data_IF_823497393209
#
_entry.id   IF_823497393209
#
_cell.length_a   1.000
_cell.length_b   1.000
_cell.length_c   1.000
_cell.angle_alpha   90.00
_cell.angle_beta   90.00
_cell.angle_gamma   90.00
#
_symmetry.space_group_name_H-M   'P 1'
#
loop_
_entity.id
_entity.type
_entity.pdbx_description
1 polymer ?
#
# COMPACT_ATOMS: atom_id res chain seq x y z
N UNK A 1 -14.89 6.54 11.76
CA UNK A 1 -13.95 7.84 12.29
C UNK A 1 -14.85 8.80 13.54
N UNK A 2 -14.41 9.47 13.81
CA UNK A 2 -15.08 10.08 15.27
C UNK A 2 -15.59 11.13 14.96
N UNK A 3 -16.59 11.37 15.86
CA UNK A 3 -17.16 13.17 15.43
C UNK A 3 -15.69 13.92 15.27
N UNK A 4 -15.70 15.24 14.54
CA UNK A 4 -14.89 15.80 14.01
C UNK A 4 -13.19 15.45 13.75
N UNK A 5 -12.94 14.07 13.90
CA UNK A 5 -11.64 13.76 13.51
C UNK A 5 -11.54 14.25 11.71
N UNK A 6 -11.96 14.40 10.96
CA UNK A 6 -11.91 14.90 9.66
C UNK A 6 -11.74 16.12 9.53
N UNK A 7 -12.23 17.09 10.99
CA UNK A 7 -12.50 18.70 10.60
C UNK A 7 -11.04 18.73 11.35
N UNK A 8 -10.70 18.07 12.45
CA UNK A 8 -9.27 18.22 13.17
C UNK A 8 -7.84 18.34 12.32
N UNK A 9 -8.11 17.01 11.19
CA UNK A 9 -7.28 16.70 10.22
C UNK A 9 -7.23 17.79 9.21
N UNK A 10 -7.73 18.35 9.00
CA UNK A 10 -8.14 19.42 7.93
C UNK A 10 -7.76 20.61 8.35
N UNK A 11 -7.88 20.92 9.41
CA UNK A 11 -7.16 21.94 10.32
C UNK A 11 -5.64 22.32 10.42
N UNK A 12 -5.49 21.05 10.95
CA UNK A 12 -3.68 20.68 11.27
C UNK A 12 -3.48 20.89 9.57
N UNK A 13 -3.94 20.02 8.92
CA UNK A 13 -2.72 20.71 7.13
C UNK A 13 -2.93 22.09 7.31
N UNK A 14 -4.08 22.73 7.39
CA UNK A 14 -3.90 24.23 7.14
C UNK A 14 -3.17 24.86 7.78
N UNK A 15 -2.80 24.38 9.21
CA UNK A 15 -1.52 25.16 10.22
C UNK A 15 -0.34 24.32 9.59
N UNK A 16 -0.25 23.83 9.62
CA UNK A 16 1.08 23.03 8.37
C UNK A 16 1.28 24.14 7.48
N UNK A 17 0.66 24.09 6.16
CA UNK A 17 1.13 24.80 5.15
C UNK A 17 1.09 26.26 5.53
N UNK A 18 0.34 26.89 6.79
CA UNK A 18 0.79 28.52 7.07
C UNK A 18 2.00 28.33 7.67
N UNK A 19 2.45 27.71 8.70
CA UNK A 19 4.11 27.67 8.83
C UNK A 19 4.92 28.14 7.90
N UNK A 20 4.84 27.79 6.35
CA UNK A 20 5.24 27.90 5.48
C UNK A 20 6.63 27.04 5.69
N UNK A 21 7.64 27.98 4.41
CA UNK A 21 8.68 27.00 4.11
C UNK A 21 8.63 26.21 3.06
N UNK A 22 9.18 24.87 2.25
CA UNK A 22 9.64 24.29 1.27
C UNK A 22 9.14 22.77 1.56
N UNK A 23 8.37 22.60 2.56
CA UNK A 23 8.07 20.93 2.59
C UNK A 23 6.94 20.43 1.71
N UNK A 24 6.91 19.63 1.01
CA UNK A 24 5.87 19.13 0.62
C UNK A 24 5.31 18.04 1.23
N UNK A 25 3.52 18.27 0.96
CA UNK A 25 2.66 17.89 2.26
C UNK A 25 1.84 17.21 0.29
N UNK A 26 2.00 15.84 0.59
CA UNK A 26 1.19 14.84 -0.71
C UNK A 26 0.17 14.16 0.75
N UNK A 27 -0.90 13.81 0.20
CA UNK A 27 -2.46 13.35 0.92
C UNK A 27 -2.23 11.78 0.55
N UNK A 28 -2.84 10.96 1.31
CA UNK A 28 -3.16 9.57 0.62
C UNK A 28 -4.60 9.45 0.79
N UNK A 29 -5.56 9.89 0.00
CA UNK A 29 -7.40 9.44 0.14
C UNK A 29 -7.26 8.09 -0.12
N UNK A 30 -7.62 7.01 0.98
CA UNK A 30 -8.36 5.62 0.73
C UNK A 30 -10.08 6.17 0.28
N UNK A 31 -10.33 5.71 -0.56
CA UNK A 31 -12.10 5.78 -0.58
C UNK A 31 -12.78 4.60 -0.37
N UNK A 32 -13.86 4.63 0.18
CA UNK A 32 -14.31 3.61 0.75
C UNK A 32 -15.88 4.04 0.36
N UNK A 33 -16.63 3.11 0.59
CA UNK A 33 -17.84 3.60 0.24
C UNK A 33 -19.02 4.43 1.29
N UNK A 34 -18.33 5.02 2.41
CA UNK A 34 -18.58 6.08 2.59
C UNK A 34 -18.33 7.08 2.19
N UNK A 35 -17.16 7.82 1.29
CA UNK A 35 -16.58 8.24 1.09
C UNK A 35 -16.41 8.63 -0.87
N UNK A 36 -16.54 7.55 -0.92
CA UNK A 36 -16.91 7.65 -2.54
C UNK A 36 -17.68 8.64 -3.30
N UNK A 37 -18.75 9.16 -2.88
CA UNK A 37 -19.81 9.98 -3.52
C UNK A 37 -19.47 11.64 -3.51
N UNK A 38 -18.00 11.65 -2.65
CA UNK A 38 -17.81 12.81 -2.05
C UNK A 38 -16.03 13.09 -2.46
N UNK A 39 -15.77 12.31 -3.41
CA UNK A 39 -13.76 11.92 -3.79
C UNK A 39 -13.81 13.08 -4.19
N UNK A 40 -14.22 13.92 -5.42
CA UNK A 40 -13.99 15.23 -5.83
C UNK A 40 -14.11 16.14 -4.78
N UNK A 41 -14.95 16.78 -3.98
CA UNK A 41 -15.59 17.47 -3.01
C UNK A 41 -13.93 17.33 -1.97
N UNK A 42 -13.53 16.40 -1.28
CA UNK A 42 -12.41 15.91 -0.89
C UNK A 42 -11.10 16.34 -1.19
N UNK A 43 -10.88 16.57 -2.83
CA UNK A 43 -9.71 16.97 -3.74
C UNK A 43 -10.01 18.55 -3.38
N UNK A 44 -10.89 19.09 -3.93
CA UNK A 44 -11.00 20.17 -3.84
C UNK A 44 -10.81 21.04 -2.50
N UNK A 45 -11.14 20.61 -1.25
CA UNK A 45 -10.96 20.86 -0.29
C UNK A 45 -9.23 20.94 0.57
N UNK A 46 -8.54 19.52 -0.53
CA UNK A 46 -7.45 19.34 0.09
C UNK A 46 -6.56 21.00 -0.69
N UNK A 47 -6.96 20.82 -1.94
CA UNK A 47 -6.46 22.08 -2.78
C UNK A 47 -6.81 23.22 -2.12
N UNK A 48 -7.54 23.30 -1.61
CA UNK A 48 -8.05 25.12 -0.88
C UNK A 48 -7.45 25.22 0.24
N UNK A 49 -6.51 24.22 1.07
CA UNK A 49 -5.86 24.09 1.95
C UNK A 49 -4.48 23.85 1.55
N UNK A 50 -3.90 23.94 0.08
CA UNK A 50 -2.68 24.52 -0.51
C UNK A 50 -1.77 23.18 -0.24
N UNK A 51 -2.57 21.67 0.06
CA UNK A 51 -1.26 20.68 -0.33
C UNK A 51 -0.81 20.25 -1.88
N UNK A 52 0.46 20.00 -1.62
CA UNK A 52 0.59 19.43 -2.99
C UNK A 52 0.55 18.00 -3.89
N UNK A 53 0.05 17.68 -3.67
CA UNK A 53 -0.86 16.36 -4.08
C UNK A 53 -1.49 16.00 -3.78
N UNK A 54 -2.66 14.84 -3.75
CA UNK A 54 -3.71 13.77 -3.57
C UNK A 54 -3.22 12.46 -4.08
N UNK A 55 -3.05 11.83 -3.90
CA UNK A 55 -2.83 9.92 -4.36
C UNK A 55 -4.42 9.62 -3.72
N UNK A 56 -5.04 8.93 -4.75
CA UNK A 56 -6.67 8.74 -4.59
C UNK A 56 -6.41 6.77 -4.57
N UNK A 57 -6.59 6.14 -3.59
CA UNK A 57 -6.04 4.88 -3.88
C UNK A 57 -7.69 3.92 -3.31
N UNK A 58 -8.01 3.04 -3.67
CA UNK A 58 -9.14 1.95 -2.96
C UNK A 58 -8.84 1.36 -1.70
N UNK A 59 -10.05 1.33 -0.90
CA UNK A 59 -9.50 0.98 0.74
C UNK A 59 -9.19 -0.78 0.87
N UNK A 60 -8.68 -1.46 1.55
CA UNK A 60 -8.42 -2.68 1.22
C UNK A 60 -9.48 -3.45 2.38
N UNK A 61 -10.26 -4.09 2.15
CA UNK A 61 -11.17 -4.48 3.36
C UNK A 61 -10.89 -6.16 3.61
N UNK A 62 -10.18 -6.66 2.72
CA UNK A 62 -9.61 -8.32 3.14
C UNK A 62 -8.07 -8.30 2.52
N UNK A 63 -7.75 -9.59 2.72
CA UNK A 63 -6.55 -10.12 2.20
C UNK A 63 -7.12 -11.29 0.97
N UNK A 64 -8.36 -10.91 0.47
CA UNK A 64 -8.89 -11.47 -1.13
C UNK A 64 -9.38 -10.32 -1.91
N UNK A 65 -8.72 -10.67 -3.16
CA UNK A 65 -8.64 -9.68 -3.90
C UNK A 65 -9.80 -9.51 -4.59
N UNK A 66 -10.71 -10.47 -5.09
CA UNK A 66 -11.98 -10.73 -5.75
C UNK A 66 -13.33 -9.77 -4.62
N UNK A 67 -12.99 -10.34 -3.27
CA UNK A 67 -13.70 -9.77 -2.11
C UNK A 67 -13.43 -8.24 -2.47
N UNK A 68 -12.32 -7.43 -2.22
CA UNK A 68 -11.90 -6.15 -2.49
C UNK A 68 -12.56 -5.67 -3.87
N UNK A 69 -12.38 -6.12 -5.33
CA UNK A 69 -13.01 -5.89 -6.19
C UNK A 69 -14.75 -5.69 -6.33
N UNK A 70 -14.74 -6.51 -5.61
CA UNK A 70 -16.43 -6.57 -5.26
C UNK A 70 -16.71 -5.42 -4.65
N UNK A 71 -16.54 -5.02 -3.41
CA UNK A 71 -16.14 -4.05 -2.54
C UNK A 71 -16.39 -2.72 -3.20
N UNK A 72 -15.75 -2.72 -4.24
CA UNK A 72 -15.06 -1.61 -4.89
C UNK A 72 -16.42 -1.32 -6.35
N UNK A 73 -16.95 -2.32 -6.72
CA UNK A 73 -17.61 -2.36 -8.16
C UNK A 73 -19.42 -1.16 -8.24
N UNK A 74 -19.43 -1.25 -7.35
CA UNK A 74 -20.78 -0.49 -7.31
C UNK A 74 -20.42 0.83 -7.25
N UNK A 75 -19.23 1.38 -7.03
CA UNK A 75 -19.22 2.85 -7.03
C UNK A 75 -17.78 2.95 -7.63
N UNK A 76 -17.22 2.43 -8.05
CA UNK A 76 -15.99 2.03 -9.22
C UNK A 76 -15.97 3.58 -10.29
N UNK A 77 -16.89 3.10 -11.00
CA UNK A 77 -16.99 4.36 -11.90
C UNK A 77 -17.30 5.56 -11.75
N UNK A 78 -18.47 5.88 -10.94
CA UNK A 78 -18.59 7.42 -10.49
C UNK A 78 -17.12 7.83 -9.70
N UNK A 79 -16.37 6.88 -9.17
CA UNK A 79 -14.99 7.62 -8.36
C UNK A 79 -14.37 7.80 -9.13
N UNK A 80 -14.14 7.07 -10.68
CA UNK A 80 -13.25 7.27 -11.61
C UNK A 80 -13.26 8.68 -12.28
N UNK A 81 -14.70 8.61 -12.93
CA UNK A 81 -15.43 10.04 -13.36
C UNK A 81 -15.12 11.51 -12.55
N UNK A 82 -15.44 11.31 -10.88
CA UNK A 82 -14.90 12.25 -10.27
C UNK A 82 -13.37 12.77 -9.68
N UNK A 83 -12.80 11.56 -9.93
CA UNK A 83 -11.16 11.58 -10.32
C UNK A 83 -10.36 12.49 -11.84
N UNK A 84 -10.89 11.76 -12.79
CA UNK A 84 -10.33 12.15 -13.97
C UNK A 84 -11.75 14.04 -14.28
N UNK A 85 -12.34 14.52 -13.71
CA UNK A 85 -13.27 15.44 -13.23
C UNK A 85 -12.25 16.78 -12.81
N UNK A 86 -11.53 15.80 -11.75
CA UNK A 86 -10.71 17.01 -10.46
C UNK A 86 -9.37 17.01 -11.21
N UNK A 87 -8.68 15.68 -11.73
CA UNK A 87 -7.64 16.35 -12.41
C UNK A 87 -7.40 16.85 -13.74
N UNK A 88 -8.80 16.88 -14.64
CA UNK A 88 -8.44 17.88 -15.66
C UNK A 88 -8.44 19.26 -15.32
N UNK A 89 -9.65 19.99 -13.96
CA UNK A 89 -10.21 21.10 -13.80
C UNK A 89 -8.73 21.97 -12.78
N UNK A 90 -8.32 21.00 -11.56
CA UNK A 90 -7.48 21.03 -10.60
C UNK A 90 -6.20 21.26 -10.78
N UNK A 91 -5.75 20.30 -11.57
CA UNK A 91 -4.30 19.85 -11.38
C UNK A 91 -3.65 20.54 -12.50
N UNK A 92 -2.35 20.96 -11.67
CA UNK A 92 -1.20 22.29 -12.39
C UNK A 92 0.06 21.68 -11.62
N UNK A 93 0.98 22.75 -12.26
CA UNK A 93 2.64 22.61 -11.13
C UNK A 93 2.77 22.48 -9.81
N UNK A 94 1.48 23.00 -9.16
CA UNK A 94 1.38 23.35 -8.15
C UNK A 94 0.64 22.68 -7.10
N UNK A 95 -0.20 21.63 -7.71
CA UNK A 95 -1.39 20.50 -7.09
C UNK A 95 -1.24 19.17 -8.29
N UNK A 96 -0.70 17.90 -8.05
CA UNK A 96 -1.09 16.89 -8.61
C UNK A 96 -1.94 16.20 -7.89
N UNK A 97 -2.48 15.36 -9.14
CA UNK A 97 -3.68 13.94 -8.84
C UNK A 97 -3.19 12.71 -9.37
N UNK A 98 -2.87 11.78 -7.94
CA UNK A 98 -2.36 10.54 -8.46
C UNK A 98 -3.70 9.37 -8.39
N UNK A 99 -4.28 9.35 -9.59
CA UNK A 99 -4.96 8.18 -9.97
C UNK A 99 -4.62 6.96 -9.64
N UNK A 100 -4.53 6.31 -8.20
CA UNK A 100 -4.20 4.79 -8.03
C UNK A 100 -5.43 4.28 -7.62
N UNK A 101 -6.60 4.57 -7.99
CA UNK A 101 -7.79 4.10 -8.05
C UNK A 101 -8.19 3.30 -9.18
N UNK A 102 -7.67 2.09 -9.28
CA UNK A 102 -8.16 0.56 -10.17
C UNK A 102 -8.46 -0.53 -9.84
N UNK A 103 -9.14 -1.33 -10.60
CA UNK A 103 -9.61 -2.79 -10.02
C UNK A 103 -8.15 -3.34 -10.26
N UNK A 104 -7.91 -4.29 -9.10
CA UNK A 104 -7.00 -4.90 -8.63
C UNK A 104 -6.79 -6.33 -9.48
N UNK A 105 -5.61 -6.31 -9.65
CA UNK A 105 -5.25 -7.46 -11.02
C UNK A 105 -5.78 -8.54 -10.62
N UNK A 106 -6.76 -9.55 -11.41
CA UNK A 106 -7.01 -10.17 -11.34
C UNK A 106 -6.00 -11.69 -11.00
N UNK A 107 -4.83 -11.31 -11.15
CA UNK A 107 -3.69 -12.59 -10.93
C UNK A 107 -3.41 -12.45 -9.16
N UNK A 108 -4.04 -12.87 -8.49
CA UNK A 108 -3.90 -12.88 -6.63
C UNK A 108 -3.32 -14.15 -7.11
N UNK A 109 -3.36 -15.64 -7.12
CA UNK A 109 -2.55 -16.61 -7.76
C UNK A 109 -1.13 -16.01 -7.89
N UNK A 110 -0.16 -16.74 -7.06
CA UNK A 110 1.30 -16.75 -6.95
C UNK A 110 1.67 -18.36 -7.30
N UNK A 111 2.68 -18.25 -8.67
CA UNK A 111 3.10 -19.50 -8.70
C UNK A 111 4.96 -19.67 -7.90
N UNK A 112 5.05 -19.13 -7.05
CA UNK A 112 6.08 -19.48 -6.40
C UNK A 112 5.95 -19.99 -5.22
N UNK A 113 6.52 -20.58 -4.42
CA UNK A 113 6.69 -20.73 -2.89
C UNK A 113 7.40 -20.72 -1.86
N UNK A 114 8.41 -19.40 -2.28
CA UNK A 114 8.98 -18.66 -1.39
C UNK A 114 9.07 -17.01 -1.57
N UNK A 115 8.83 -16.39 -0.52
CA UNK A 115 9.13 -15.09 -1.08
C UNK A 115 10.22 -14.12 -0.41
N UNK A 116 11.31 -13.74 -1.89
CA UNK A 116 12.53 -13.23 -2.02
C UNK A 116 12.11 -12.08 -0.89
N UNK A 117 11.27 -11.09 -1.26
CA UNK A 117 10.93 -9.20 -1.11
C UNK A 117 10.96 -9.43 0.43
N UNK A 118 10.13 -10.72 1.03
CA UNK A 118 10.01 -10.91 3.27
C UNK A 118 11.38 -11.10 3.34
N UNK A 119 12.25 -11.21 2.76
CA UNK A 119 13.90 -10.96 3.02
C UNK A 119 14.58 -9.56 3.75
N UNK A 120 13.71 -8.58 2.61
CA UNK A 120 14.12 -7.28 2.78
C UNK A 120 13.04 -6.06 3.44
N UNK A 121 11.71 -6.77 3.28
CA UNK A 121 10.88 -5.77 3.85
C UNK A 121 9.47 -6.18 4.59
N UNK A 122 10.37 -6.79 5.55
CA UNK A 122 9.50 -7.58 7.02
C UNK A 122 8.70 -5.62 7.38
N UNK A 123 7.93 -6.17 8.32
CA UNK A 123 6.85 -5.37 9.03
C UNK A 123 7.33 -5.64 10.64
N UNK A 124 7.73 -4.55 11.21
CA UNK A 124 7.70 -4.69 13.10
C UNK A 124 6.89 -4.14 13.56
N UNK A 125 5.45 -4.84 14.08
CA UNK A 125 4.35 -4.50 15.21
C UNK A 125 4.62 -4.26 15.92
N UNK A 126 3.21 -3.11 16.52
CA UNK A 126 3.78 -2.83 18.02
C UNK A 126 4.15 -3.29 19.10
N UNK A 127 3.21 -4.55 18.51
CA UNK A 127 3.33 -6.06 19.92
C UNK A 127 4.63 -6.44 19.72
N UNK A 128 5.62 -5.68 19.02
CA UNK A 128 7.01 -6.32 18.66
C UNK A 128 7.04 -7.95 18.26
N UNK A 129 5.97 -7.86 17.75
CA UNK A 129 6.07 -9.19 16.76
C UNK A 129 6.44 -8.59 15.16
N UNK A 130 7.48 -9.30 14.36
CA UNK A 130 7.82 -9.40 13.06
C UNK A 130 6.72 -10.19 12.20
N UNK A 131 6.40 -9.38 11.27
CA UNK A 131 5.88 -9.97 9.64
C UNK A 131 6.48 -9.99 8.87
N UNK A 132 5.64 -11.14 7.75
CA UNK A 132 6.52 -11.22 6.45
C UNK A 132 6.19 -9.97 5.48
N UNK A 133 5.67 -9.38 5.68
CA UNK A 133 5.17 -8.28 4.97
C UNK A 133 3.82 -7.21 5.43
N UNK A 134 3.52 -6.08 4.79
CA UNK A 134 2.57 -5.35 5.64
C UNK A 134 1.24 -5.97 5.41
N UNK A 135 0.96 -6.54 3.72
CA UNK A 135 -0.19 -7.35 3.85
C UNK A 135 -0.82 -8.02 4.56
N UNK A 136 0.42 -8.77 5.09
CA UNK A 136 0.12 -10.11 6.53
C UNK A 136 0.45 -9.35 7.89
N UNK A 137 0.67 -8.34 8.17
CA UNK A 137 0.73 -7.59 9.20
C UNK A 137 -0.16 -8.05 10.51
N UNK A 138 0.01 -8.45 11.62
CA UNK A 138 -0.74 -8.77 12.55
C UNK A 138 -1.63 -9.85 12.07
N UNK A 139 -1.57 -10.81 10.98
CA UNK A 139 -2.22 -12.05 10.65
C UNK A 139 -1.35 -12.79 11.45
N UNK A 140 -1.56 -13.53 12.57
CA UNK A 140 -0.79 -14.43 14.01
C UNK A 140 -0.77 -15.76 13.12
N UNK A 141 -2.03 -16.02 11.93
CA UNK A 141 -1.53 -17.53 11.54
C UNK A 141 -0.74 -17.79 10.08
N UNK A 142 -0.56 -16.60 9.74
CA UNK A 142 0.02 -17.10 8.01
C UNK A 142 0.96 -15.71 8.03
N UNK A 143 1.49 -14.73 8.74
CA UNK A 143 2.38 -13.76 8.57
C UNK A 143 3.10 -13.70 9.50
N UNK A 144 3.00 -14.37 11.01
CA UNK A 144 4.02 -14.26 11.76
C UNK A 144 5.53 -14.84 11.35
N UNK A 145 6.69 -14.11 11.65
CA UNK A 145 8.26 -14.54 11.58
C UNK A 145 8.69 -14.97 12.70
N UNK A 146 7.85 -14.01 13.99
CA UNK A 146 8.76 -14.69 15.22
C UNK A 146 8.30 -13.28 15.93
N UNK A 147 9.45 -13.00 17.34
CA UNK A 147 9.18 -11.90 17.90
C UNK A 147 10.56 -11.28 18.62
N UNK A 148 10.71 -10.02 18.40
CA UNK A 148 11.87 -9.45 19.37
C UNK A 148 11.12 -8.56 20.82
N UNK A 149 10.80 -9.17 20.98
CA UNK A 149 9.83 -8.63 22.39
C UNK A 149 11.19 -8.93 23.73
N UNK A 150 12.31 -10.13 23.58
CA UNK A 150 13.45 -10.45 24.26
C UNK A 150 15.04 -10.42 23.21
N UNK A 151 14.95 -9.96 22.24
CA UNK A 151 15.84 -10.11 21.58
C UNK A 151 16.17 -8.49 20.71
N UNK A 152 17.18 -8.79 19.73
CA UNK A 152 17.82 -7.67 19.33
C UNK A 152 17.14 -7.93 18.15
N UNK A 153 16.81 -6.97 16.86
CA UNK A 153 16.24 -7.53 15.30
C UNK A 153 16.98 -8.23 14.50
N UNK A 154 18.20 -7.83 14.95
CA UNK A 154 19.55 -8.17 14.07
C UNK A 154 19.74 -9.58 14.87
N UNK A 155 19.52 -9.81 15.46
CA UNK A 155 20.00 -11.36 16.44
C UNK A 155 18.76 -12.37 16.16
N UNK A 156 17.94 -11.81 15.93
CA UNK A 156 16.38 -12.78 15.19
C UNK A 156 16.49 -12.80 13.83
N UNK A 157 17.07 -11.97 13.34
CA UNK A 157 16.92 -11.67 11.70
C UNK A 157 17.86 -12.56 11.55
N UNK A 158 19.35 -12.95 12.03
CA UNK A 158 20.46 -13.06 10.91
C UNK A 158 20.69 -14.51 11.41
N UNK A 159 19.90 -15.19 12.42
CA UNK A 159 20.01 -16.75 12.94
C UNK A 159 18.51 -17.39 12.32
N UNK A 160 18.62 -18.68 12.79
CA UNK A 160 17.53 -19.37 12.01
C UNK A 160 16.89 -18.51 10.51
N UNK A 161 17.10 -18.86 9.25
CA UNK A 161 16.55 -18.84 8.17
C UNK A 161 15.22 -19.52 7.84
N UNK A 162 15.40 -20.23 8.11
CA UNK A 162 13.85 -21.08 7.99
C UNK A 162 12.68 -20.00 7.99
N UNK A 163 12.59 -19.39 8.64
CA UNK A 163 11.13 -18.24 9.16
C UNK A 163 11.16 -17.42 7.83
N UNK A 164 12.00 -17.32 7.05
CA UNK A 164 12.52 -16.83 5.43
C UNK A 164 11.38 -17.80 4.47
N UNK A 165 11.21 -19.15 4.42
CA UNK A 165 10.64 -20.10 3.98
C UNK A 165 9.42 -20.10 4.55
N UNK A 166 8.66 -19.88 6.08
CA UNK A 166 7.64 -20.38 6.59
C UNK A 166 6.50 -19.58 5.60
N UNK A 167 6.63 -19.00 4.85
CA UNK A 167 4.91 -18.40 4.11
C UNK A 167 5.67 -19.26 2.62
N UNK A 168 4.35 -19.53 2.08
CA UNK A 168 4.49 -20.06 0.91
C UNK A 168 3.12 -19.65 -0.17
N UNK A 169 3.58 -18.51 -0.88
CA UNK A 169 2.91 -17.32 -1.20
C UNK A 169 2.10 -18.20 -2.53
N UNK A 170 2.06 -19.26 -3.15
CA UNK A 170 1.28 -19.93 -3.67
C UNK A 170 -0.19 -20.02 -2.66
N UNK A 171 0.19 -20.72 -1.50
CA UNK A 171 -0.95 -21.36 -0.36
C UNK A 171 -1.47 -20.06 0.01
N UNK A 172 -0.89 -19.10 0.42
CA UNK A 172 -1.09 -18.32 1.40
C UNK A 172 -1.33 -16.52 0.78
N UNK A 173 -1.15 -16.30 0.10
CA UNK A 173 -0.92 -15.00 -1.29
C UNK A 173 -2.13 -15.35 -1.95
N UNK A 174 -3.31 -14.77 -1.52
CA UNK A 174 -4.42 -14.66 -2.87
C UNK A 174 -5.08 -13.35 -2.90
N UNK A 175 -3.84 -11.96 -2.62
CA UNK A 175 -4.37 -10.80 -2.72
C UNK A 175 -3.60 -10.11 -3.75
N UNK A 176 -3.89 -8.59 -3.86
CA UNK A 176 -2.96 -7.84 -4.53
C UNK A 176 -1.98 -7.89 -3.86
N UNK A 177 -0.31 -8.26 -4.62
CA UNK A 177 1.05 -7.80 -4.08
C UNK A 177 1.77 -7.02 -4.54
N UNK A 178 1.82 -5.85 -3.84
CA UNK A 178 2.70 -4.66 -4.35
C UNK A 178 4.43 -5.48 -4.77
N UNK A 179 4.45 -6.36 -3.94
CA UNK A 179 5.85 -7.04 -4.17
C UNK A 179 5.83 -8.72 -5.04
N UNK A 180 4.99 -8.50 -6.05
CA UNK A 180 4.66 -9.76 -6.79
C UNK A 180 5.67 -10.04 -7.85
N UNK A 181 5.40 -8.44 -8.60
CA UNK A 181 6.54 -8.21 -9.95
C UNK A 181 8.28 -8.02 -9.46
N UNK A 182 8.56 -7.59 -8.27
CA UNK A 182 9.90 -7.26 -7.77
C UNK A 182 9.77 -9.10 -7.22
N UNK A 183 9.41 -9.88 -6.76
CA UNK A 183 9.54 -11.37 -6.27
C UNK A 183 10.06 -12.16 -7.64
N UNK A 184 9.19 -11.68 -9.02
CA UNK A 184 9.31 -12.06 -9.85
C UNK A 184 10.59 -11.75 -10.56
N UNK A 185 10.96 -10.52 -10.49
CA UNK A 185 12.32 -10.01 -10.97
C UNK A 185 13.59 -10.84 -10.47
N UNK A 186 13.20 -10.85 -8.85
CA UNK A 186 14.56 -11.92 -8.61
C UNK A 186 14.67 -13.24 -9.01
N UNK A 187 13.61 -13.91 -9.30
CA UNK A 187 13.32 -15.16 -9.94
C UNK A 187 13.70 -15.68 -11.05
N UNK A 188 13.78 -14.07 -11.52
CA UNK A 188 14.14 -14.07 -13.29
C UNK A 188 15.80 -13.92 -13.26
N UNK A 189 16.44 -13.22 -12.34
CA UNK A 189 18.05 -13.14 -11.89
C UNK A 189 19.20 -14.27 -11.80
N UNK A 190 17.47 -15.09 -10.45
CA UNK A 190 18.49 -16.24 -9.89
C UNK A 190 18.16 -17.60 -10.72
N UNK A 191 17.79 -17.50 -11.81
CA UNK A 191 17.09 -18.71 -12.72
C UNK A 191 18.00 -18.02 -13.89
N UNK A 192 18.92 -16.88 -14.40
CA UNK A 192 19.78 -16.60 -15.17
C UNK A 192 20.69 -17.34 -15.43
N UNK A 193 21.04 -17.92 -17.05
CA UNK A 193 22.44 -18.23 -16.72
C UNK A 193 23.48 -17.32 -16.91
N UNK A 194 24.57 -18.00 -15.74
CA UNK A 194 25.39 -16.87 -15.50
C UNK A 194 26.19 -16.82 -16.30
N UNK A 195 26.82 -17.74 -17.65
CA UNK A 195 27.36 -16.75 -18.62
C UNK A 195 26.87 -16.11 -19.26
N UNK A 196 25.33 -15.43 -19.18
CA UNK A 196 25.01 -14.63 -19.74
C UNK A 196 24.44 -13.29 -18.59
N UNK A 197 25.11 -13.92 -17.34
CA UNK A 197 25.09 -12.08 -16.87
C UNK A 197 25.80 -11.18 -16.72
N UNK A 198 27.10 -11.46 -17.55
CA UNK A 198 28.24 -10.89 -17.85
C UNK A 198 28.21 -9.46 -18.82
N UNK A 199 27.08 -9.15 -19.27
CA UNK A 199 26.54 -8.09 -20.47
C UNK A 199 25.42 -7.31 -19.68
N UNK A 200 25.26 -7.35 -18.61
CA UNK A 200 24.27 -6.05 -17.41
C UNK A 200 25.24 -5.01 -17.26
#
# INVERSE_FOLDING_TARGET
MAEGEFTRVMNNMRAFKQFGGNCYLGISLIVDAGNAPHVQDIIVRLRDIGVDSVKVSPCIISNDGVANNAYHAPFFAEVKKQIAQAAERFANDHFEIFDAYHELDDKFAKDYTWCPYLQILPVIGADLNVYSCQDKAYNLAEGLLGSIKNRRFKDFWLTDKNKFFAINPSLHCHHHCVANEKNKMVFDYLNADPEHLTFV
#
